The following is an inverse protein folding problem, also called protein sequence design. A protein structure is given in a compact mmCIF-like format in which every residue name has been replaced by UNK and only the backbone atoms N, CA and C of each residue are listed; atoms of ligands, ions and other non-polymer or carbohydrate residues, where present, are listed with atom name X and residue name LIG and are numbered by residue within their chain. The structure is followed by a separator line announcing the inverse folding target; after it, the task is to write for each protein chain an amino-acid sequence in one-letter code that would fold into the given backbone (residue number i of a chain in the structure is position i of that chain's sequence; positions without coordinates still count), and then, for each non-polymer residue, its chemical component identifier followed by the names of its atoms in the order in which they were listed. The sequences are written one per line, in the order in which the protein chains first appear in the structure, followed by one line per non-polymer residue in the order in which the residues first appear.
data_IF_933811369640
#
_entry.id   IF_933811369640
#
_cell.length_a   1.000
_cell.length_b   1.000
_cell.length_c   1.000
_cell.angle_alpha   90.00
_cell.angle_beta   90.00
_cell.angle_gamma   90.00
#
_symmetry.space_group_name_H-M   'P 1'
#
loop_
_entity.id
_entity.type
_entity.pdbx_description
1 polymer ?
#
# COMPACT_ATOMS: atom_id res chain seq x y z
N UNK A 1 17.72 -12.37 10.01
CA UNK A 1 17.02 -12.67 10.61
C UNK A 1 17.46 -11.93 12.47
N UNK A 2 17.58 -10.46 12.38
CA UNK A 2 18.10 -9.73 13.23
C UNK A 2 17.32 -8.95 14.20
N UNK A 3 16.31 -8.31 13.04
CA UNK A 3 15.51 -7.41 13.70
C UNK A 3 14.40 -8.50 14.67
N UNK A 4 14.01 -9.27 14.06
CA UNK A 4 13.28 -10.57 15.09
C UNK A 4 13.87 -10.64 16.06
N UNK A 5 15.12 -11.51 16.28
CA UNK A 5 15.74 -11.60 17.22
C UNK A 5 15.57 -10.40 18.57
N UNK A 6 16.04 -8.97 17.79
CA UNK A 6 15.84 -8.07 19.00
C UNK A 6 14.44 -7.47 19.42
N UNK A 7 13.51 -7.93 18.85
CA UNK A 7 12.01 -7.65 19.30
C UNK A 7 11.48 -6.70 18.38
N UNK A 8 12.36 -6.40 17.39
CA UNK A 8 11.78 -5.31 16.50
C UNK A 8 10.41 -5.27 15.66
N UNK A 9 9.45 -4.60 16.00
CA UNK A 9 8.22 -4.41 15.00
C UNK A 9 8.60 -5.27 13.45
N UNK A 10 7.95 -6.39 12.95
CA UNK A 10 8.46 -6.25 11.16
C UNK A 10 6.74 -6.59 10.79
N UNK A 11 6.69 -4.72 9.79
CA UNK A 11 5.61 -4.85 9.90
C UNK A 11 5.31 -4.66 8.01
N UNK A 12 4.29 -5.77 7.63
CA UNK A 12 4.87 -6.46 5.83
C UNK A 12 4.45 -5.44 5.30
N UNK A 13 2.98 -4.83 5.91
CA UNK A 13 2.16 -3.94 5.10
C UNK A 13 1.91 -2.76 4.94
N UNK A 14 1.83 -1.64 4.02
CA UNK A 14 1.96 -0.65 4.73
C UNK A 14 0.38 0.10 5.63
N UNK A 15 -0.80 -0.91 5.23
CA UNK A 15 -1.68 -1.04 6.04
C UNK A 15 -1.61 -0.98 7.40
N UNK A 16 -0.50 -2.15 7.81
CA UNK A 16 0.00 -2.45 8.99
C UNK A 16 0.78 -1.20 9.70
N UNK A 17 1.94 -0.39 8.60
CA UNK A 17 2.51 0.78 9.13
C UNK A 17 1.57 1.82 9.24
N UNK A 18 0.67 2.07 8.57
CA UNK A 18 -0.52 2.97 9.04
C UNK A 18 -1.44 3.17 10.33
N UNK A 19 -1.68 2.29 10.40
CA UNK A 19 -2.16 1.26 11.72
C UNK A 19 -1.79 2.12 13.15
N UNK A 20 -0.21 1.67 13.17
CA UNK A 20 0.67 2.21 13.88
C UNK A 20 0.62 3.50 14.56
N UNK A 21 0.23 4.48 13.81
CA UNK A 21 0.19 5.65 13.78
C UNK A 21 -1.11 5.80 14.92
N UNK A 22 -2.54 5.01 15.05
CA UNK A 22 -3.37 5.24 16.19
C UNK A 22 -3.07 4.39 17.34
N UNK A 23 -1.99 3.81 17.29
CA UNK A 23 -1.70 3.21 18.70
C UNK A 23 -1.10 4.31 20.02
N UNK A 24 -1.76 3.78 20.81
CA UNK A 24 -1.77 4.70 21.90
C UNK A 24 -0.46 5.73 22.29
N UNK A 25 0.50 4.97 22.40
CA UNK A 25 1.68 5.29 22.67
C UNK A 25 2.44 6.12 21.19
N UNK A 26 1.69 6.41 20.45
CA UNK A 26 2.30 6.75 18.98
C UNK A 26 1.39 8.48 19.18
N UNK A 27 0.12 8.16 19.75
CA UNK A 27 -0.44 9.64 19.83
C UNK A 27 -0.11 10.18 20.93
N UNK A 28 0.55 10.05 22.22
CA UNK A 28 0.73 10.31 23.37
C UNK A 28 1.90 11.03 22.86
N UNK A 29 2.88 10.01 22.02
CA UNK A 29 4.43 10.71 22.22
C UNK A 29 3.71 11.96 20.90
N UNK A 30 3.16 11.93 19.69
CA UNK A 30 3.07 13.01 19.19
C UNK A 30 2.20 14.50 19.83
N UNK A 31 1.30 14.16 20.84
CA UNK A 31 0.49 15.43 21.55
C UNK A 31 1.30 15.64 22.83
N UNK A 32 2.50 14.92 23.50
CA UNK A 32 3.07 15.31 24.46
C UNK A 32 4.17 16.43 23.96
N UNK A 33 4.76 16.39 22.47
CA UNK A 33 5.95 17.12 21.86
C UNK A 33 5.22 18.02 20.93
N UNK A 34 3.53 18.31 21.28
CA UNK A 34 2.89 19.24 20.36
C UNK A 34 3.05 19.37 18.72
N UNK A 35 3.44 17.81 18.45
CA UNK A 35 3.35 17.76 16.95
C UNK A 35 2.02 17.65 16.16
N UNK A 36 1.72 16.62 16.31
CA UNK A 36 -0.12 16.63 16.40
C UNK A 36 -0.92 16.19 17.53
N UNK A 37 -2.05 16.68 17.02
CA UNK A 37 -2.90 16.48 18.47
C UNK A 37 -4.11 14.80 18.16
N UNK A 38 -4.11 14.17 18.82
CA UNK A 38 -5.34 12.83 18.66
C UNK A 38 -5.85 13.25 17.17
N UNK A 39 -6.70 13.83 17.23
CA UNK A 39 -7.32 14.36 16.04
C UNK A 39 -6.79 14.57 14.48
N UNK A 40 -5.65 15.41 14.72
CA UNK A 40 -5.00 14.98 13.56
C UNK A 40 -4.06 13.91 13.01
N UNK A 41 -4.00 13.49 14.21
CA UNK A 41 -3.01 11.65 13.95
C UNK A 41 -4.00 11.00 13.28
N UNK A 42 -4.73 10.84 13.78
CA UNK A 42 -6.36 10.02 13.27
C UNK A 42 -6.70 10.26 11.93
N UNK A 43 -6.65 11.74 11.53
CA UNK A 43 -6.91 12.06 10.00
C UNK A 43 -5.92 11.91 9.27
N UNK A 44 -4.85 11.49 9.28
CA UNK A 44 -3.38 11.25 8.61
C UNK A 44 -3.55 10.01 8.37
N UNK A 45 -3.78 9.10 9.41
CA UNK A 45 -4.42 7.53 9.08
C UNK A 45 -5.18 7.42 8.45
N UNK A 46 -5.86 8.26 8.49
CA UNK A 46 -7.62 8.27 7.29
C UNK A 46 -6.46 8.68 6.08
N UNK A 47 -6.19 9.72 5.25
CA UNK A 47 -5.67 10.21 4.59
C UNK A 47 -4.65 9.16 3.36
N UNK A 48 -3.55 8.40 4.64
CA UNK A 48 -2.85 7.56 4.30
C UNK A 48 -2.86 6.31 3.24
N UNK A 49 -4.57 5.64 4.11
CA UNK A 49 -5.10 4.85 3.77
C UNK A 49 -5.91 5.22 2.71
N UNK A 50 -6.80 5.97 1.99
CA UNK A 50 -7.12 5.90 1.14
C UNK A 50 -6.44 7.09 -0.06
N UNK A 51 -5.49 7.10 0.56
CA UNK A 51 -4.32 7.65 -0.81
C UNK A 51 -3.55 6.57 -1.38
N UNK A 52 -3.29 5.60 -0.52
CA UNK A 52 -2.86 4.25 -0.84
C UNK A 52 -3.91 3.09 -1.41
N UNK A 53 -5.31 2.87 -0.94
CA UNK A 53 -6.52 2.51 -2.08
C UNK A 53 -6.30 2.77 -3.01
N UNK A 54 -6.61 4.66 -3.25
CA UNK A 54 -6.48 5.26 -4.70
C UNK A 54 -5.25 4.97 -5.80
N UNK A 55 -3.75 4.50 -5.49
CA UNK A 55 -2.43 4.08 -5.92
C UNK A 55 -2.83 3.16 -6.32
N UNK A 56 -3.49 1.95 -5.55
CA UNK A 56 -3.60 0.18 -5.38
C UNK A 56 -4.38 0.26 -7.36
N UNK A 57 -6.19 1.16 -6.73
CA UNK A 57 -6.17 0.99 -7.89
C UNK A 57 -6.32 1.51 -9.41
N UNK A 58 -5.75 1.99 -9.20
CA UNK A 58 -5.01 3.01 -10.69
C UNK A 58 -4.31 1.73 -11.08
N UNK A 59 -3.26 1.43 -10.42
CA UNK A 59 -1.89 0.78 -10.39
C UNK A 59 -2.89 -1.14 -11.65
N UNK A 60 -3.98 -1.23 -10.42
CA UNK A 60 -4.82 -2.55 -10.79
C UNK A 60 -5.63 -2.12 -12.13
N UNK A 61 -6.36 -0.93 -12.41
CA UNK A 61 -6.69 -0.87 -13.28
C UNK A 61 -6.18 -0.59 -14.80
N UNK A 62 -4.59 -0.02 -14.83
CA UNK A 62 -3.75 0.64 -15.98
C UNK A 62 -3.15 -1.31 -16.04
N UNK A 63 -2.94 -2.34 -15.01
CA UNK A 63 -2.54 -3.48 -15.14
C UNK A 63 -3.25 -4.10 -16.44
N UNK A 64 -4.78 -3.86 -15.83
CA UNK A 64 -5.81 -5.38 -16.58
C UNK A 64 -5.74 -4.07 -17.96
N UNK A 65 -6.06 -2.73 -17.94
CA UNK A 65 -5.96 -2.66 -19.61
C UNK A 65 -4.76 -2.89 -20.11
N UNK A 66 -3.44 -2.89 -19.84
CA UNK A 66 -2.23 -3.61 -20.55
C UNK A 66 -2.51 -5.20 -20.91
N UNK A 67 -2.71 -5.51 -20.04
CA UNK A 67 -3.07 -6.85 -19.84
C UNK A 67 -4.07 -7.27 -21.28
N UNK A 68 -5.37 -6.65 -20.87
CA UNK A 68 -6.56 -7.57 -22.16
C UNK A 68 -6.51 -6.61 -23.37
N UNK A 69 -5.60 -5.30 -24.05
CA UNK A 69 -5.51 -4.74 -24.56
C UNK A 69 -4.10 -4.85 -25.88
N UNK A 70 -3.11 -5.09 -24.65
CA UNK A 70 -1.75 -5.51 -25.67
C UNK A 70 -1.07 -6.81 -25.73
N UNK A 71 -1.35 -7.51 -24.06
CA UNK A 71 -0.14 -8.93 -23.78
C UNK A 71 -1.17 -9.76 -24.56
N UNK A 72 -2.37 -9.80 -24.28
CA UNK A 72 -3.62 -11.30 -24.75
C UNK A 72 -3.51 -11.15 -26.22
N UNK A 73 -3.71 -10.18 -26.65
CA UNK A 73 -4.29 -10.16 -27.84
C UNK A 73 -2.76 -10.66 -29.12
N UNK A 74 -1.41 -9.67 -28.43
CA UNK A 74 0.08 -10.13 -29.12
C UNK A 74 0.54 -11.54 -28.89
N UNK A 75 -0.17 -12.19 -27.97
CA UNK A 75 -0.14 -13.69 -27.90
C UNK A 75 -0.75 -14.62 -28.68
N UNK A 76 -1.59 -14.03 -28.56
CA UNK A 76 -2.80 -14.64 -29.32
C UNK A 76 -2.33 -15.08 -30.85
N UNK A 77 -1.59 -13.75 -31.05
CA UNK A 77 -1.64 -13.32 -32.69
C UNK A 77 -0.41 -14.24 -33.18
N UNK A 78 0.72 -14.27 -31.90
CA UNK A 78 1.96 -14.92 -32.59
C UNK A 78 1.73 -16.39 -32.29
N UNK A 79 0.77 -17.35 -31.28
CA UNK A 79 0.32 -18.17 -31.16
C UNK A 79 -0.05 -19.16 -32.26
N UNK A 80 -1.02 -17.72 -33.30
CA UNK A 80 -1.38 -18.39 -34.40
C UNK A 80 -0.62 -18.47 -36.03
N UNK A 81 0.36 -17.49 -35.94
CA UNK A 81 1.07 -17.73 -36.93
C UNK A 81 2.00 -19.06 -36.45
N UNK A 82 2.21 -19.42 -35.30
CA UNK A 82 3.24 -20.84 -35.63
C UNK A 82 2.28 -21.80 -35.72
N UNK A 83 1.16 -21.85 -35.75
CA UNK A 83 -0.04 -22.75 -35.65
C UNK A 83 0.04 -22.54 -37.63
N UNK A 84 0.10 -22.21 -38.23
CA UNK A 84 0.28 -22.09 -39.76
C UNK A 84 1.57 -22.57 -40.47
#
# INVERSE_FOLDING_TARGET
MEAQRRGLPILRTSVEAFATLTEQKNIELFDHHHIFSPKETAARYEIQLENYIHVLQIEASTMLEIAKRQIIPSVIGYSGKLAE
#
